data_IF_588521122588
#
_entry.id   IF_588521122588
#
_cell.length_a   1.000
_cell.length_b   1.000
_cell.length_c   1.000
_cell.angle_alpha   90.00
_cell.angle_beta   90.00
_cell.angle_gamma   90.00
#
_symmetry.space_group_name_H-M   'P 1'
#
loop_
_entity.id
_entity.type
_entity.pdbx_description
1 polymer ?
#
# COMPACT_ATOMS: atom_id res chain seq x y z
N UNK A 1 10.89 16.58 24.48
CA UNK A 1 10.49 18.41 24.85
C UNK A 1 11.75 18.79 24.64
N UNK A 2 12.52 18.60 25.85
CA UNK A 2 13.59 20.09 26.43
C UNK A 2 14.25 20.06 25.68
N UNK A 3 14.61 18.92 24.56
CA UNK A 3 15.85 18.79 23.35
C UNK A 3 15.69 19.46 22.07
N UNK A 4 14.15 19.30 21.87
CA UNK A 4 13.48 19.87 21.06
C UNK A 4 13.11 21.79 20.92
N UNK A 5 12.96 22.02 22.25
CA UNK A 5 12.97 23.16 22.54
C UNK A 5 14.28 24.30 22.67
N UNK A 6 15.12 23.54 23.01
CA UNK A 6 16.40 24.05 23.07
C UNK A 6 17.01 23.94 21.28
N UNK A 7 16.37 23.42 20.32
CA UNK A 7 17.16 23.16 19.17
C UNK A 7 17.76 25.05 18.58
N UNK A 8 18.20 24.85 17.83
CA UNK A 8 18.48 26.02 17.14
C UNK A 8 17.69 26.65 16.31
N UNK A 9 16.87 25.57 15.36
CA UNK A 9 15.50 26.23 14.33
C UNK A 9 14.35 26.22 15.97
N UNK A 10 14.15 26.04 16.50
CA UNK A 10 13.42 26.32 17.60
C UNK A 10 13.41 27.76 18.59
N UNK A 11 14.99 27.77 18.98
CA UNK A 11 14.94 29.53 19.25
C UNK A 11 15.51 30.42 18.63
N UNK A 12 16.06 29.72 17.43
CA UNK A 12 16.11 31.30 16.22
C UNK A 12 14.36 31.55 15.75
N UNK A 13 13.20 30.85 15.97
CA UNK A 13 11.77 31.27 15.30
C UNK A 13 11.10 31.21 16.69
N UNK A 14 11.93 31.26 17.79
CA UNK A 14 11.38 31.71 18.77
C UNK A 14 10.24 30.93 19.22
N UNK A 15 9.80 29.59 18.97
CA UNK A 15 8.81 28.72 18.94
C UNK A 15 9.07 28.39 20.26
N UNK A 16 7.63 28.35 21.10
CA UNK A 16 7.47 27.80 22.67
C UNK A 16 6.63 26.44 22.02
N UNK A 17 5.70 25.84 23.11
CA UNK A 17 5.36 24.14 23.18
C UNK A 17 4.76 24.23 21.89
N UNK A 18 3.49 24.90 22.14
CA UNK A 18 2.25 24.68 21.25
C UNK A 18 2.34 24.91 19.89
N UNK A 19 3.72 25.79 19.86
CA UNK A 19 4.19 26.67 18.52
C UNK A 19 4.68 24.92 17.63
N UNK A 20 5.59 24.35 18.41
CA UNK A 20 6.31 22.85 18.07
C UNK A 20 4.96 22.20 17.86
N UNK A 21 4.17 22.14 19.13
CA UNK A 21 2.66 20.74 18.67
C UNK A 21 2.40 20.95 17.30
N UNK A 22 1.57 22.11 16.99
CA UNK A 22 1.35 22.36 15.63
C UNK A 22 2.20 22.04 14.94
N UNK A 23 3.62 22.73 15.02
CA UNK A 23 4.40 22.36 13.63
C UNK A 23 4.63 20.51 13.79
N UNK A 24 4.75 20.10 14.18
CA UNK A 24 4.77 18.63 14.45
C UNK A 24 3.48 17.87 14.17
N UNK A 25 2.14 18.41 14.04
CA UNK A 25 1.30 17.94 13.54
C UNK A 25 1.11 17.84 12.26
N UNK A 26 1.10 19.29 12.11
CA UNK A 26 1.14 19.73 10.34
C UNK A 26 2.16 18.68 9.67
N UNK A 27 3.06 18.42 9.99
CA UNK A 27 4.48 17.20 9.12
C UNK A 27 3.94 16.13 9.63
N UNK A 28 3.54 15.38 10.82
CA UNK A 28 3.07 14.55 10.42
C UNK A 28 1.87 13.88 9.70
N UNK A 29 1.13 15.06 9.38
CA UNK A 29 -0.31 15.21 8.63
C UNK A 29 0.65 14.58 6.92
N UNK A 30 1.37 15.70 7.16
CA UNK A 30 2.05 15.66 5.61
C UNK A 30 2.59 14.54 5.21
N UNK A 31 3.57 14.07 6.17
CA UNK A 31 4.20 12.64 6.14
C UNK A 31 3.60 11.18 6.28
N UNK A 32 2.04 11.45 6.60
CA UNK A 32 1.72 10.65 6.67
C UNK A 32 0.46 10.03 5.19
N UNK A 33 0.42 11.61 4.92
CA UNK A 33 -0.72 11.90 3.51
C UNK A 33 0.88 11.13 2.58
N UNK A 34 1.57 11.50 2.67
CA UNK A 34 2.59 11.37 1.35
C UNK A 34 2.94 9.50 1.33
N UNK A 35 2.97 9.04 2.31
CA UNK A 35 3.70 7.59 2.89
C UNK A 35 2.24 7.00 2.51
N UNK A 36 0.88 7.28 2.05
CA UNK A 36 -0.35 6.50 2.10
C UNK A 36 -0.29 6.47 0.72
N UNK A 37 0.07 8.15 -0.04
CA UNK A 37 -0.01 8.07 -1.46
C UNK A 37 0.72 6.86 -2.69
N UNK A 38 2.20 6.68 -1.55
CA UNK A 38 3.33 5.93 -2.03
C UNK A 38 3.13 4.87 -1.71
N UNK A 39 2.11 4.29 -0.61
CA UNK A 39 1.86 2.81 -0.36
C UNK A 39 0.62 2.47 -1.68
N UNK A 40 -0.25 2.94 -1.78
CA UNK A 40 -1.17 3.07 -3.18
C UNK A 40 -0.72 2.86 -4.18
N UNK A 41 -0.08 3.68 -4.32
CA UNK A 41 0.99 3.25 -5.61
C UNK A 41 1.71 2.02 -5.91
N UNK A 42 2.34 1.82 -4.75
CA UNK A 42 2.93 0.64 -4.65
C UNK A 42 2.02 -1.14 -4.73
N UNK A 43 0.73 -0.62 -4.18
CA UNK A 43 -0.22 -1.62 -4.68
C UNK A 43 -0.55 -2.12 -6.01
N UNK A 44 -0.88 -0.98 -6.88
CA UNK A 44 -0.79 -0.61 -8.20
C UNK A 44 0.28 -0.96 -9.33
N UNK A 45 1.16 -0.63 -8.70
CA UNK A 45 2.68 -1.05 -9.50
C UNK A 45 2.74 -2.45 -10.31
N UNK A 46 2.99 -2.56 -11.36
CA UNK A 46 2.71 -3.60 -12.77
C UNK A 46 3.81 -4.88 -12.03
N UNK A 47 4.88 -4.79 -11.44
CA UNK A 47 5.59 -6.09 -11.01
C UNK A 47 4.85 -6.19 -9.51
N UNK A 48 3.60 -5.73 -8.81
CA UNK A 48 2.79 -6.21 -7.80
C UNK A 48 1.62 -6.97 -7.95
N UNK A 49 0.90 -6.24 -9.27
CA UNK A 49 -0.30 -7.00 -10.31
C UNK A 49 0.22 -7.80 -11.38
N UNK A 50 1.35 -8.28 -11.81
CA UNK A 50 1.74 -9.42 -12.38
C UNK A 50 2.02 -10.60 -11.37
N UNK A 51 2.66 -10.12 -10.34
CA UNK A 51 2.88 -11.16 -9.75
C UNK A 51 1.07 -11.99 -9.10
N UNK A 52 0.66 -11.03 -8.43
CA UNK A 52 -1.07 -12.12 -7.96
C UNK A 52 -1.59 -12.49 -9.47
N UNK A 53 -1.08 -11.75 -10.18
CA UNK A 53 -1.88 -12.75 -11.34
C UNK A 53 -1.45 -13.63 -11.87
N UNK A 54 0.17 -13.81 -11.56
CA UNK A 54 0.66 -15.15 -11.77
C UNK A 54 0.24 -16.53 -10.92
N UNK A 55 0.35 -15.66 -9.82
CA UNK A 55 -0.30 -16.28 -8.47
C UNK A 55 -1.67 -16.90 -8.85
N UNK A 56 -2.77 -16.26 -9.07
CA UNK A 56 -4.22 -16.56 -9.54
C UNK A 56 -3.89 -18.03 -10.15
N UNK A 57 -3.30 -18.12 -11.61
CA UNK A 57 -2.94 -18.49 -12.67
C UNK A 57 -2.35 -20.17 -12.26
N UNK A 58 -1.72 -20.31 -11.18
CA UNK A 58 -0.54 -21.63 -10.72
C UNK A 58 -2.14 -22.07 -9.24
N UNK A 59 -3.15 -20.96 -8.54
CA UNK A 59 -3.67 -21.42 -7.84
C UNK A 59 -5.29 -22.48 -8.42
N UNK A 60 -5.71 -21.44 -9.69
CA UNK A 60 -6.76 -21.76 -10.65
C UNK A 60 -6.11 -23.50 -10.86
N UNK A 61 -5.25 -24.46 -10.98
CA UNK A 61 -5.31 -26.00 -11.36
C UNK A 61 -5.61 -27.14 -10.64
N UNK A 62 -6.51 -26.11 -9.63
CA UNK A 62 -7.00 -27.72 -8.41
C UNK A 62 -7.98 -27.00 -7.52
N UNK A 63 -9.41 -25.92 -7.85
CA UNK A 63 -10.94 -25.71 -7.23
C UNK A 63 -11.65 -25.44 -8.09
N UNK A 64 -12.72 -26.34 -8.23
CA UNK A 64 -13.46 -25.96 -8.98
C UNK A 64 -14.35 -24.78 -9.51
N UNK A 65 -14.24 -24.01 -10.20
CA UNK A 65 -14.77 -22.80 -10.09
C UNK A 65 -14.45 -22.29 -11.54
N UNK A 66 -14.37 -22.24 -12.60
CA UNK A 66 -13.32 -20.97 -13.71
C UNK A 66 -13.75 -19.84 -14.00
N UNK A 67 -12.74 -20.18 -14.25
CA UNK A 67 -12.94 -17.72 -15.01
C UNK A 67 -12.14 -18.58 -16.21
N UNK A 68 -13.59 -18.95 -17.34
CA UNK A 68 -13.58 -19.14 -18.57
C UNK A 68 -12.25 -17.80 -19.40
N UNK A 69 -11.31 -17.83 -19.48
CA UNK A 69 -10.29 -17.51 -20.67
C UNK A 69 -11.16 -18.04 -21.99
N UNK A 70 -12.05 -17.47 -22.78
CA UNK A 70 -12.03 -18.14 -23.58
C UNK A 70 -11.03 -17.56 -24.90
N UNK A 71 -10.23 -18.67 -25.02
CA UNK A 71 -9.15 -18.48 -25.81
C UNK A 71 -9.53 -18.27 -27.28
N UNK A 72 -10.06 -17.26 -27.63
CA UNK A 72 -9.88 -16.58 -28.96
C UNK A 72 -9.76 -15.01 -28.71
N UNK A 73 -8.36 -14.24 -28.63
CA UNK A 73 -8.23 -13.15 -29.20
C UNK A 73 -6.85 -13.01 -29.13
N UNK A 74 -6.14 -13.33 -30.48
CA UNK A 74 -4.89 -12.79 -31.35
C UNK A 74 -5.33 -11.95 -31.91
N UNK A 75 -5.32 -10.65 -30.88
CA UNK A 75 -4.48 -9.27 -31.26
C UNK A 75 -4.24 -8.45 -30.48
N UNK A 76 -3.61 -7.29 -30.44
CA UNK A 76 -3.57 -6.09 -29.84
C UNK A 76 -4.62 -5.78 -29.14
N UNK A 77 -4.16 -5.57 -27.71
CA UNK A 77 -5.03 -5.43 -26.70
C UNK A 77 -4.59 -4.61 -25.36
N UNK A 78 -4.38 -3.80 -25.20
CA UNK A 78 -4.16 -2.88 -24.02
C UNK A 78 -5.19 -3.29 -22.86
N UNK A 79 -4.45 -4.29 -22.27
CA UNK A 79 -5.44 -4.91 -21.35
C UNK A 79 -5.57 -3.85 -20.37
N UNK A 80 -6.49 -3.05 -19.89
CA UNK A 80 -7.17 -2.18 -18.99
C UNK A 80 -7.89 -2.62 -17.98
N UNK A 81 -7.44 -3.72 -17.46
CA UNK A 81 -7.65 -4.85 -16.29
C UNK A 81 -7.29 -4.34 -14.95
N UNK A 82 -5.71 -3.70 -14.88
CA UNK A 82 -5.26 -3.51 -13.77
C UNK A 82 -5.88 -3.20 -12.12
N UNK A 83 -6.86 -3.09 -12.32
CA UNK A 83 -7.75 -2.43 -11.07
C UNK A 83 -8.78 -3.83 -10.56
N UNK A 84 -9.49 -4.18 -11.83
CA UNK A 84 -10.82 -5.20 -11.31
C UNK A 84 -9.70 -6.45 -11.33
N UNK A 85 -9.13 -6.77 -11.49
CA UNK A 85 -7.91 -8.59 -11.29
C UNK A 85 -7.61 -8.33 -10.10
N UNK A 86 -7.09 -7.57 -9.38
CA UNK A 86 -6.29 -7.38 -7.99
C UNK A 86 -7.51 -7.26 -7.25
N UNK A 87 -8.79 -6.63 -7.16
CA UNK A 87 -10.14 -6.91 -6.35
C UNK A 87 -10.40 -8.25 -6.49
N UNK A 88 -10.21 -8.97 -7.10
CA UNK A 88 -11.11 -10.14 -7.29
C UNK A 88 -9.40 -11.30 -6.42
N UNK A 89 -8.60 -10.96 -7.01
CA UNK A 89 -7.19 -11.69 -6.39
C UNK A 89 -7.01 -11.76 -5.42
N UNK A 90 -7.49 -10.27 -4.47
CA UNK A 90 -7.70 -9.84 -2.81
C UNK A 90 -8.34 -10.96 -2.19
N UNK A 91 -9.85 -11.18 -2.42
CA UNK A 91 -10.65 -11.71 -1.63
C UNK A 91 -10.20 -13.07 -1.39
N UNK A 92 -9.46 -13.78 -2.82
CA UNK A 92 -8.71 -15.07 -2.64
C UNK A 92 -7.60 -15.33 -1.54
N UNK A 93 -6.66 -14.15 -1.49
CA UNK A 93 -5.29 -14.06 -1.16
C UNK A 93 -5.51 -14.33 0.40
N UNK A 94 -4.44 -14.75 0.63
CA UNK A 94 -4.61 -14.40 2.45
C UNK A 94 -3.58 -13.05 2.78
N UNK A 95 -4.26 -12.44 3.73
CA UNK A 95 -3.21 -11.24 4.31
C UNK A 95 -1.65 -11.73 4.42
N UNK A 96 -1.35 -12.67 5.22
CA UNK A 96 -0.04 -12.95 5.82
C UNK A 96 0.61 -13.68 4.26
N UNK A 97 -0.01 -13.56 2.97
CA UNK A 97 0.97 -14.20 1.80
C UNK A 97 1.09 -12.58 1.37
N UNK A 98 0.50 -11.55 1.29
CA UNK A 98 0.79 -10.37 0.95
C UNK A 98 1.98 -9.45 2.19
N UNK A 99 2.23 -9.91 3.20
CA UNK A 99 2.70 -9.36 3.95
C UNK A 99 4.48 -10.17 3.76
N UNK A 100 4.11 -11.52 3.50
CA UNK A 100 5.70 -12.00 3.39
C UNK A 100 6.36 -11.13 2.04
N UNK A 101 5.56 -11.18 1.21
CA UNK A 101 5.70 -10.29 -0.19
C UNK A 101 6.91 -8.65 -0.11
N UNK A 102 5.50 -8.34 0.82
CA UNK A 102 5.61 -6.76 0.94
C UNK A 102 6.61 -5.90 2.06
N UNK A 103 7.19 -7.18 3.32
CA UNK A 103 8.30 -7.05 4.10
C UNK A 103 9.00 -6.30 4.28
N UNK A 104 10.12 -6.24 3.17
CA UNK A 104 11.27 -5.86 2.60
C UNK A 104 10.57 -4.41 2.05
N UNK A 105 9.76 -4.12 1.51
CA UNK A 105 9.36 -2.85 0.93
C UNK A 105 9.13 -1.46 1.83
N UNK A 106 10.01 -0.56 1.70
CA UNK A 106 9.67 0.68 2.33
C UNK A 106 8.38 1.51 2.80
N UNK A 107 7.48 1.38 1.67
CA UNK A 107 6.49 1.74 1.84
C UNK A 107 5.32 1.33 2.45
N UNK A 108 5.52 -0.29 2.59
CA UNK A 108 4.46 -1.17 3.48
C UNK A 108 4.93 -1.00 5.15
N UNK A 109 6.50 -0.92 5.15
CA UNK A 109 7.13 -1.01 6.27
C UNK A 109 6.90 0.46 7.54
N UNK A 110 6.64 1.50 6.54
CA UNK A 110 6.49 2.87 6.84
C UNK A 110 5.10 2.79 7.56
N UNK A 111 5.08 2.00 7.62
CA UNK A 111 2.97 1.80 8.63
C UNK A 111 3.38 0.56 9.46
N UNK A 112 4.50 -0.08 9.97
CA UNK A 112 4.41 -1.40 11.23
C UNK A 112 4.48 -0.42 12.16
N UNK A 113 4.35 0.43 12.46
CA UNK A 113 3.59 1.26 14.17
C UNK A 113 2.41 1.42 14.50
N UNK A 114 1.64 0.81 13.11
CA UNK A 114 -0.11 0.80 12.60
C UNK A 114 -0.68 -0.35 11.91
N UNK A 115 0.08 -1.46 12.37
CA UNK A 115 -0.57 -2.61 11.27
C UNK A 115 -1.82 -2.89 11.35
N UNK A 116 -2.83 -2.71 12.29
CA UNK A 116 -3.96 -3.29 11.53
C UNK A 116 -4.88 -1.84 10.65
N UNK A 117 -4.89 -0.84 10.59
CA UNK A 117 -5.08 0.14 9.65
C UNK A 117 -3.78 -0.24 8.59
N UNK A 118 -2.79 -0.79 8.20
CA UNK A 118 -2.34 -0.87 7.15
C UNK A 118 -3.13 -2.14 6.61
N UNK A 119 -3.14 -3.12 7.64
CA UNK A 119 -4.10 -4.63 7.00
C UNK A 119 -5.76 -3.98 6.45
N UNK A 120 -6.27 -2.74 7.13
CA UNK A 120 -7.42 -2.29 6.48
C UNK A 120 -7.29 -1.98 5.25
N UNK A 121 -6.45 -1.10 4.91
CA UNK A 121 -5.53 -0.74 3.69
C UNK A 121 -6.12 -1.81 2.77
N UNK A 122 -5.19 -2.86 3.06
CA UNK A 122 -4.76 -3.91 2.36
C UNK A 122 -6.01 -4.94 1.62
N UNK A 123 -7.16 -4.89 2.63
CA UNK A 123 -8.30 -4.69 2.44
C UNK A 123 -9.28 -4.35 1.43
N UNK A 124 -9.10 -2.66 1.86
CA UNK A 124 -9.66 -1.76 0.94
C UNK A 124 -9.29 -1.55 -0.33
N UNK A 125 -8.43 -1.02 -0.35
CA UNK A 125 -7.45 -1.27 -2.09
C UNK A 125 -7.59 -2.08 -2.67
N UNK A 126 -8.42 -3.42 -2.29
CA UNK A 126 -9.30 -4.25 -3.18
C UNK A 126 -10.65 -4.12 -3.32
N UNK A 127 -11.57 -3.74 -2.54
CA UNK A 127 -12.83 -3.68 -2.96
C UNK A 127 -13.91 -2.37 -3.95
#
# INVERSE_FOLDING_TARGET
LSSLLSSPPATKLGLNSRDLEAEFDRWQQERTQTARVAFDQMLGENAFVEFWGRLSKIGGEGVDGGVKMDEDDTEDGEGGGGKADLKTLAKSVDIKEMELVLKNDKRFTSFDHVPEQRERWLRVSTF
#
